data_IF_605454513831
#
_entry.id   IF_605454513831
#
_cell.length_a   1.000
_cell.length_b   1.000
_cell.length_c   1.000
_cell.angle_alpha   90.00
_cell.angle_beta   90.00
_cell.angle_gamma   90.00
#
_symmetry.space_group_name_H-M   'P 1'
#
loop_
_entity.id
_entity.type
_entity.pdbx_description
1 polymer ?
#
# COMPACT_ATOMS: atom_id res chain seq x y z
N UNK A 1 8.95 -19.33 0.54
CA UNK A 1 9.59 -18.40 2.17
C UNK A 1 8.08 -17.62 2.79
N UNK A 2 8.23 -17.92 4.20
CA UNK A 2 7.13 -17.21 5.21
C UNK A 2 7.94 -15.87 5.84
N UNK A 3 7.47 -14.93 5.16
CA UNK A 3 7.97 -13.71 5.87
C UNK A 3 7.03 -13.47 7.25
N UNK A 4 7.57 -13.18 8.04
CA UNK A 4 6.88 -12.36 9.59
C UNK A 4 6.56 -10.96 9.34
N UNK A 5 5.04 -10.65 9.55
CA UNK A 5 4.79 -9.47 8.98
C UNK A 5 3.37 -9.33 10.02
N UNK A 6 3.01 -7.91 10.42
CA UNK A 6 1.86 -7.82 10.81
C UNK A 6 1.03 -6.46 9.92
N UNK A 7 -0.20 -6.81 10.06
CA UNK A 7 -1.46 -5.84 9.33
C UNK A 7 -1.96 -4.86 10.18
N UNK A 8 -1.76 -3.45 9.53
CA UNK A 8 -1.72 -2.43 10.28
C UNK A 8 -2.35 -1.48 9.64
N UNK A 9 -3.59 -0.14 9.95
CA UNK A 9 -4.07 0.59 9.43
C UNK A 9 -2.72 1.63 9.26
N UNK A 10 -3.14 2.14 8.09
CA UNK A 10 -2.18 3.61 7.80
C UNK A 10 -1.88 4.16 9.07
N UNK A 11 -0.62 4.96 9.14
CA UNK A 11 -0.84 6.29 9.88
C UNK A 11 0.45 7.17 8.91
N UNK A 12 0.00 8.58 9.45
CA UNK A 12 0.64 9.86 8.62
C UNK A 12 2.47 9.29 9.11
N UNK A 13 2.92 8.93 10.27
CA UNK A 13 4.38 8.69 10.56
C UNK A 13 4.75 7.35 9.32
N UNK A 14 3.79 7.18 8.14
CA UNK A 14 4.21 6.02 7.46
C UNK A 14 4.62 6.38 6.29
N UNK A 15 4.12 7.85 5.72
CA UNK A 15 4.30 8.64 4.75
C UNK A 15 5.53 7.99 4.19
N UNK A 16 7.01 8.32 4.65
CA UNK A 16 7.93 8.45 3.87
C UNK A 16 8.24 7.06 3.73
N UNK A 17 8.04 5.59 4.34
CA UNK A 17 8.60 4.82 3.98
C UNK A 17 7.18 3.87 3.28
N UNK A 18 5.86 4.53 2.97
CA UNK A 18 5.34 4.15 1.91
C UNK A 18 5.60 4.44 0.46
N UNK A 19 6.39 6.04 0.20
CA UNK A 19 6.96 6.77 -0.67
C UNK A 19 8.18 5.73 -1.06
N UNK A 20 8.82 4.95 -0.50
CA UNK A 20 9.93 4.41 -0.63
C UNK A 20 9.67 3.11 -1.27
N UNK A 21 8.62 2.45 -0.35
CA UNK A 21 8.07 0.98 -1.28
C UNK A 21 7.29 1.03 -2.29
N UNK A 22 6.62 2.15 -2.75
CA UNK A 22 5.89 2.31 -3.76
C UNK A 22 6.66 2.54 -5.17
N UNK A 23 7.78 3.52 -4.65
CA UNK A 23 9.26 4.13 -5.66
C UNK A 23 9.62 2.31 -6.28
N UNK A 24 9.65 1.55 -5.44
CA UNK A 24 10.88 0.01 -5.13
C UNK A 24 9.76 -0.95 -6.07
N UNK A 25 8.32 -0.67 -6.16
CA UNK A 25 6.91 -1.39 -6.83
C UNK A 25 7.04 -0.93 -7.96
N UNK A 26 7.20 0.51 -8.29
CA UNK A 26 7.24 1.04 -9.60
C UNK A 26 7.31 -0.28 -10.74
N UNK A 27 8.38 -0.45 -11.50
CA UNK A 27 8.67 -1.95 -12.18
C UNK A 27 7.42 -2.87 -12.71
N UNK A 28 7.22 -3.46 -11.22
CA UNK A 28 6.05 -4.20 -10.97
C UNK A 28 5.03 -4.03 -11.73
N UNK A 29 4.15 -2.56 -11.40
CA UNK A 29 3.14 -2.13 -12.35
C UNK A 29 2.84 -1.90 -14.00
N UNK A 30 2.20 -2.81 -14.77
CA UNK A 30 1.98 -2.52 -15.92
C UNK A 30 2.02 -1.01 -16.14
N UNK A 31 2.70 -0.68 -17.19
CA UNK A 31 3.14 0.75 -17.72
C UNK A 31 3.10 1.55 -16.63
N UNK A 32 3.74 1.27 -15.63
CA UNK A 32 4.37 2.24 -14.33
C UNK A 32 2.99 2.49 -13.79
N UNK A 33 3.81 2.83 -12.24
CA UNK A 33 2.83 3.47 -11.07
C UNK A 33 3.29 4.59 -11.07
N UNK A 34 1.93 5.45 -10.64
CA UNK A 34 2.94 7.50 -10.39
C UNK A 34 2.87 8.07 -11.11
N UNK A 35 2.49 7.58 -12.45
CA UNK A 35 2.63 9.19 -13.84
C UNK A 35 4.12 9.39 -13.95
N UNK A 36 5.40 8.40 -13.29
CA UNK A 36 6.70 8.89 -14.58
C UNK A 36 7.37 9.89 -13.13
N UNK A 37 6.53 10.89 -11.81
CA UNK A 37 7.34 11.09 -10.79
C UNK A 37 6.85 10.43 -9.64
N UNK A 38 7.97 9.83 -8.73
CA UNK A 38 9.07 9.56 -7.99
C UNK A 38 7.94 10.16 -7.49
N UNK A 39 7.80 9.37 -5.96
CA UNK A 39 7.04 8.91 -4.99
C UNK A 39 7.99 9.90 -3.30
N UNK A 40 7.44 10.39 -2.65
CA UNK A 40 8.01 11.48 -1.85
C UNK A 40 7.02 11.36 -0.44
N UNK A 41 7.41 12.26 0.93
CA UNK A 41 6.57 11.78 1.72
C UNK A 41 5.41 12.74 1.83
N UNK A 42 5.22 13.93 1.15
CA UNK A 42 4.42 14.96 1.13
C UNK A 42 3.08 14.29 0.13
N UNK A 43 4.08 13.68 -1.09
CA UNK A 43 2.79 12.93 -2.08
C UNK A 43 2.21 11.87 -1.42
N UNK A 44 2.53 11.18 -0.20
CA UNK A 44 1.85 10.18 0.11
C UNK A 44 1.26 10.98 1.03
N UNK A 45 1.38 11.74 2.16
CA UNK A 45 0.32 12.84 2.50
C UNK A 45 -0.52 13.61 1.79
N UNK A 46 -0.25 13.48 0.68
CA UNK A 46 -1.59 14.59 -0.32
C UNK A 46 -2.16 13.40 -0.83
N UNK A 47 -1.65 12.21 -1.00
CA UNK A 47 -2.32 11.28 -1.72
C UNK A 47 -3.63 10.78 -0.26
N UNK A 48 -3.71 10.67 0.66
CA UNK A 48 -3.94 9.89 1.82
C UNK A 48 -4.96 11.48 2.44
N UNK A 49 -4.88 12.64 1.71
CA UNK A 49 -6.16 13.14 2.21
C UNK A 49 -7.11 13.51 1.19
N UNK A 50 -7.06 12.59 -0.43
CA UNK A 50 -7.33 12.83 -1.19
C UNK A 50 -8.04 11.84 -1.24
N UNK A 51 -7.57 10.42 -1.42
CA UNK A 51 -8.58 9.29 -1.04
C UNK A 51 -9.86 9.47 -0.85
N UNK A 52 -10.41 8.58 -1.20
CA UNK A 52 -11.86 7.90 -0.85
C UNK A 52 -11.97 7.00 0.17
N UNK A 53 -10.73 6.59 0.03
CA UNK A 53 -10.49 5.10 1.17
C UNK A 53 -11.34 4.90 2.30
N UNK A 54 -12.10 3.95 2.58
CA UNK A 54 -12.73 3.32 4.16
C UNK A 54 -11.47 3.32 5.02
N UNK A 55 -10.54 2.54 4.73
CA UNK A 55 -9.20 1.68 5.18
C UNK A 55 -8.54 1.82 4.34
N UNK A 56 -7.08 2.00 4.71
CA UNK A 56 -5.91 1.80 4.10
C UNK A 56 -5.17 0.90 5.11
N UNK A 57 -4.67 -0.32 4.42
CA UNK A 57 -3.88 -1.04 5.74
C UNK A 57 -2.75 -1.43 5.06
N UNK A 58 -1.51 -1.56 6.11
CA UNK A 58 -0.19 -2.06 5.64
C UNK A 58 0.16 -3.08 6.29
N UNK A 59 1.09 -3.91 5.23
CA UNK A 59 2.14 -5.16 6.10
C UNK A 59 3.59 -4.20 6.02
N UNK A 60 3.45 -4.56 7.45
CA UNK A 60 4.81 -4.16 8.33
C UNK A 60 5.46 -5.03 8.71
N UNK A 61 6.60 -5.25 7.80
CA UNK A 61 7.82 -6.23 8.95
C UNK A 61 7.85 -6.38 10.58
N UNK A 62 8.29 -7.06 11.24
CA UNK A 62 8.19 -7.03 12.47
C UNK A 62 9.02 -6.49 13.59
N UNK A 63 10.33 -5.82 12.63
CA UNK A 63 11.07 -4.88 13.14
C UNK A 63 10.51 -3.33 12.87
N UNK A 64 9.31 -3.42 12.22
CA UNK A 64 9.04 -2.32 12.30
C UNK A 64 9.17 -1.43 11.40
N UNK A 65 10.31 -1.75 10.42
CA UNK A 65 11.38 -0.73 9.29
C UNK A 65 10.91 -0.78 8.30
N UNK A 66 10.05 -1.91 7.88
CA UNK A 66 9.53 -2.19 6.26
C UNK A 66 8.14 -2.43 6.00
N UNK A 67 7.89 -1.36 5.01
CA UNK A 67 6.48 -1.95 4.51
C UNK A 67 6.48 -2.84 3.17
N UNK A 68 5.98 -4.15 3.46
CA UNK A 68 6.25 -5.01 2.89
C UNK A 68 4.73 -5.20 1.18
N UNK A 69 3.83 -4.25 2.02
CA UNK A 69 2.70 -4.66 1.45
C UNK A 69 1.68 -3.06 1.38
N UNK A 70 0.32 -2.90 0.57
CA UNK A 70 -0.49 -1.95 0.89
C UNK A 70 -2.09 -2.10 0.26
N UNK A 71 -3.11 -2.39 0.59
CA UNK A 71 -4.28 -2.31 0.80
C UNK A 71 -5.25 -1.42 0.78
N UNK A 72 -6.33 -1.33 -0.42
CA UNK A 72 -6.62 0.22 -0.24
C UNK A 72 -8.36 -0.38 -0.26
N UNK A 73 -9.01 0.26 0.67
CA UNK A 73 -10.54 -0.18 0.32
C UNK A 73 -11.28 0.79 0.26
N UNK A 74 -12.44 0.89 -0.43
CA UNK A 74 -13.45 2.04 -0.77
C UNK A 74 -14.99 1.20 -0.21
N UNK A 75 -15.43 2.35 -0.29
CA UNK A 75 -17.04 1.58 -0.71
C UNK A 75 -18.13 1.10 -2.08
N UNK A 76 -18.84 0.03 -2.01
CA UNK A 76 -18.55 -0.42 -3.28
C UNK A 76 -20.26 0.33 -3.71
N UNK A 77 -20.46 1.11 -4.34
CA UNK A 77 -21.32 2.26 -4.08
C UNK A 77 -22.53 1.58 -4.87
N UNK A 78 -22.67 -0.10 -5.15
CA UNK A 78 -24.02 -1.04 -5.82
C UNK A 78 -24.46 -1.58 -4.40
N UNK A 79 -23.69 -1.78 -3.65
CA UNK A 79 -24.21 -2.27 -2.01
C UNK A 79 -23.64 -2.06 -0.92
N UNK A 80 -24.04 -1.49 -0.30
CA UNK A 80 -23.68 -0.41 0.94
C UNK A 80 -23.19 -1.20 1.82
N UNK A 81 -23.19 -2.58 2.21
CA UNK A 81 -22.68 -3.63 2.94
C UNK A 81 -21.74 -4.52 2.34
N UNK A 82 -20.81 -3.95 1.46
CA UNK A 82 -19.97 -4.44 0.73
C UNK A 82 -18.91 -3.19 0.30
N UNK A 83 -17.19 -3.76 0.45
CA UNK A 83 -16.35 -2.73 -0.04
C UNK A 83 -15.72 -3.40 -1.19
N UNK A 84 -15.06 -2.50 -1.62
CA UNK A 84 -14.10 -3.27 -2.92
C UNK A 84 -12.72 -2.72 -2.25
N UNK A 85 -11.57 -3.59 -2.84
CA UNK A 85 -10.36 -3.55 -2.92
C UNK A 85 -10.17 -2.78 -4.45
N UNK A 86 -9.71 -1.23 -3.91
CA UNK A 86 -9.33 -0.37 -4.99
C UNK A 86 -7.84 -0.63 -5.92
N UNK A 87 -6.83 -1.46 -4.73
CA UNK A 87 -5.66 -1.31 -5.03
C UNK A 87 -5.04 -2.25 -4.39
N UNK A 88 -4.49 -3.39 -4.52
CA UNK A 88 -3.52 -3.97 -3.73
C UNK A 88 -1.80 -4.31 -4.52
N UNK A 89 -0.91 -4.04 -3.45
CA UNK A 89 0.31 -4.32 -3.83
C UNK A 89 1.11 -5.03 -2.88
N UNK A 90 2.49 -5.56 -2.93
CA UNK A 90 3.22 -6.27 -2.01
C UNK A 90 4.12 -5.34 -3.05
N UNK A 91 5.55 -5.46 -2.41
CA UNK A 91 6.93 -4.97 -2.56
C UNK A 91 7.16 -6.14 -3.42
N UNK A 92 7.84 -6.06 -4.80
CA UNK A 92 8.33 -7.01 -5.26
C UNK A 92 9.27 -8.11 -4.96
N UNK A 93 10.11 -7.52 -4.19
CA UNK A 93 10.88 -8.44 -3.39
C UNK A 93 10.67 -9.93 -2.32
N UNK A 94 9.16 -9.65 -2.09
CA UNK A 94 8.21 -10.25 -1.33
C UNK A 94 6.76 -10.96 -2.26
N UNK A 95 6.85 -11.03 -3.24
CA UNK A 95 6.58 -11.76 -4.02
C UNK A 95 6.43 -13.31 -4.01
N UNK A 96 5.49 -14.05 -3.81
CA UNK A 96 5.60 -15.78 -3.76
C UNK A 96 5.68 -15.77 -2.36
N UNK A 97 6.38 -15.25 -1.12
CA UNK A 97 6.04 -15.09 0.10
C UNK A 97 4.57 -14.89 1.05
N UNK A 98 3.42 -14.87 0.03
CA UNK A 98 1.87 -15.32 0.67
C UNK A 98 1.79 -13.62 1.91
N UNK A 99 2.66 -12.54 1.36
CA UNK A 99 1.74 -11.31 1.97
C UNK A 99 0.34 -10.88 1.25
N UNK A 100 0.23 -10.92 -0.26
CA UNK A 100 -0.86 -10.54 -0.50
C UNK A 100 -1.86 -11.28 -0.51
N UNK A 101 -1.68 -12.49 -0.04
CA UNK A 101 -3.02 -13.75 0.24
C UNK A 101 -3.81 -13.55 1.19
#
# INVERSE_FOLDING_TARGET
>A
MMINYKVIPYDPKYAARLAVMWNESMGAWPFGFGGGIPFNEQRMLDWMKETAAISIELALSDDDNTILGYCEMVRYEKEPEAAYISLLNVHPDFHGCKVGK
#
